data_IF_889960911615
#
_entry.id   IF_889960911615
#
_cell.length_a   1.000
_cell.length_b   1.000
_cell.length_c   1.000
_cell.angle_alpha   90.00
_cell.angle_beta   90.00
_cell.angle_gamma   90.00
#
_symmetry.space_group_name_H-M   'P 1'
#
loop_
_entity.id
_entity.type
_entity.pdbx_description
1 polymer ?
#
# COMPACT_ATOMS: atom_id res chain seq x y z
N UNK A 1 -31.91 25.03 4.35
CA UNK A 1 -30.48 23.66 4.01
C UNK A 1 -30.46 23.48 6.12
N UNK A 2 -30.46 22.66 6.39
CA UNK A 2 -30.37 21.74 7.90
C UNK A 2 -29.47 21.30 7.62
N UNK A 3 -27.97 21.58 8.38
CA UNK A 3 -26.76 20.61 8.03
C UNK A 3 -26.79 19.66 9.20
N UNK A 4 -26.66 18.69 8.40
CA UNK A 4 -26.85 17.74 9.25
C UNK A 4 -25.19 17.46 10.33
N UNK A 5 -25.39 17.45 11.19
CA UNK A 5 -23.77 17.60 11.78
C UNK A 5 -24.01 16.27 12.62
N UNK A 6 -23.44 15.53 11.73
CA UNK A 6 -23.30 13.41 11.82
C UNK A 6 -21.78 13.66 13.30
N UNK A 7 -22.41 13.62 14.08
CA UNK A 7 -21.52 13.48 15.30
C UNK A 7 -21.25 12.35 15.46
N UNK A 8 -19.67 11.86 15.10
CA UNK A 8 -18.80 10.82 14.71
C UNK A 8 -18.71 10.60 16.66
N UNK A 9 -19.58 9.36 16.87
CA UNK A 9 -19.21 8.15 18.40
C UNK A 9 -17.88 7.94 18.28
N UNK A 10 -17.19 8.43 19.04
CA UNK A 10 -15.44 7.80 19.33
C UNK A 10 -15.75 6.50 18.87
N UNK A 11 -14.92 5.90 18.27
CA UNK A 11 -15.09 4.04 18.37
C UNK A 11 -14.65 3.73 19.31
N UNK A 12 -15.60 3.01 20.14
CA UNK A 12 -14.84 2.14 21.17
C UNK A 12 -13.62 1.29 21.15
N UNK A 13 -13.05 1.62 22.36
CA UNK A 13 -11.22 1.01 22.28
C UNK A 13 -11.41 -0.40 21.71
N UNK A 14 -12.04 -1.41 21.75
CA UNK A 14 -11.79 -2.24 20.74
C UNK A 14 -11.84 -2.47 19.48
N UNK A 15 -12.79 -1.48 19.12
CA UNK A 15 -12.75 -1.23 17.38
C UNK A 15 -11.30 -0.27 17.21
N UNK A 16 -11.19 0.05 17.92
CA UNK A 16 -9.61 0.85 17.84
C UNK A 16 -8.45 -0.12 17.28
N UNK A 17 -8.49 -0.85 18.23
CA UNK A 17 -7.44 -2.42 18.72
C UNK A 17 -7.46 -3.32 17.30
N UNK A 18 -8.81 -3.25 16.92
CA UNK A 18 -9.01 -4.19 15.73
C UNK A 18 -8.42 -3.84 14.67
N UNK A 19 -8.89 -2.31 14.60
CA UNK A 19 -8.11 -1.60 12.60
C UNK A 19 -6.61 -1.48 13.26
N UNK A 20 -6.08 -1.43 14.28
CA UNK A 20 -4.72 -1.31 14.03
C UNK A 20 -3.96 -2.76 13.51
N UNK A 21 -4.40 -3.43 14.24
CA UNK A 21 -4.02 -4.83 14.07
C UNK A 21 -4.36 -5.36 12.86
N UNK A 22 -5.64 -4.82 12.00
CA UNK A 22 -5.83 -4.92 10.44
C UNK A 22 -4.47 -4.30 9.97
N UNK A 23 -4.21 -3.29 9.87
CA UNK A 23 -2.98 -2.32 9.68
C UNK A 23 -1.78 -3.12 9.66
N UNK A 24 -1.47 -3.52 10.87
CA UNK A 24 -0.09 -4.25 11.43
C UNK A 24 0.06 -5.44 10.37
N UNK A 25 -1.08 -6.35 10.58
CA UNK A 25 -1.16 -7.27 9.73
C UNK A 25 -0.96 -7.55 7.81
N UNK A 26 -1.73 -6.13 7.43
CA UNK A 26 -1.37 -5.38 6.10
C UNK A 26 -0.10 -5.25 6.03
N UNK A 27 0.88 -4.32 7.03
CA UNK A 27 1.76 -3.71 6.36
C UNK A 27 3.17 -5.05 6.00
N UNK A 28 3.04 -5.52 7.38
CA UNK A 28 3.80 -6.80 7.62
C UNK A 28 3.53 -7.99 6.09
N UNK A 29 2.33 -7.81 5.62
CA UNK A 29 2.17 -8.99 4.19
C UNK A 29 2.23 -8.01 3.23
N UNK A 30 2.86 -6.70 3.04
CA UNK A 30 3.27 -5.96 1.92
C UNK A 30 5.05 -5.85 2.34
N UNK A 31 5.49 -6.04 3.81
CA UNK A 31 6.86 -5.80 3.56
C UNK A 31 7.43 -7.26 3.28
N UNK A 32 6.63 -8.46 3.44
CA UNK A 32 7.15 -9.86 3.00
C UNK A 32 7.18 -9.60 1.49
N UNK A 33 6.00 -9.12 1.03
CA UNK A 33 5.47 -8.94 -0.47
C UNK A 33 7.14 -8.46 -1.03
N UNK A 34 7.46 -7.72 -1.06
CA UNK A 34 8.90 -6.56 -1.45
C UNK A 34 9.82 -7.78 -1.59
N UNK A 35 9.80 -8.77 -0.84
CA UNK A 35 10.89 -9.83 -1.40
C UNK A 35 10.31 -10.88 -2.30
N UNK A 36 8.99 -11.27 -2.05
CA UNK A 36 8.56 -12.30 -3.26
C UNK A 36 8.40 -11.63 -4.45
N UNK A 37 8.12 -10.64 -4.49
CA UNK A 37 8.03 -9.19 -5.84
C UNK A 37 9.36 -9.51 -6.64
N UNK A 38 10.46 -9.48 -5.94
CA UNK A 38 11.79 -9.08 -6.35
C UNK A 38 11.99 -10.56 -7.03
N UNK A 39 12.00 -11.89 -5.80
CA UNK A 39 12.10 -12.86 -6.47
C UNK A 39 11.48 -12.92 -7.67
N UNK A 40 10.07 -12.94 -7.78
CA UNK A 40 9.48 -13.00 -9.10
C UNK A 40 9.92 -12.28 -10.35
N UNK A 41 10.21 -11.42 -9.95
CA UNK A 41 10.68 -10.28 -11.08
C UNK A 41 11.96 -10.88 -11.60
N UNK A 42 12.77 -11.50 -10.76
CA UNK A 42 14.16 -12.56 -11.52
C UNK A 42 13.96 -13.45 -12.56
N UNK A 43 12.80 -13.71 -12.79
CA UNK A 43 12.20 -14.01 -14.20
C UNK A 43 12.47 -13.31 -15.58
N UNK A 44 12.81 -12.09 -15.29
CA UNK A 44 12.82 -11.42 -16.28
C UNK A 44 11.37 -10.78 -16.61
N UNK A 45 10.45 -11.06 -15.62
CA UNK A 45 9.15 -10.38 -15.75
C UNK A 45 9.19 -9.13 -15.21
N UNK A 46 8.44 -8.29 -16.03
CA UNK A 46 8.74 -6.68 -15.86
C UNK A 46 7.80 -5.96 -14.25
N UNK A 47 8.19 -5.05 -13.79
CA UNK A 47 7.79 -4.62 -12.43
C UNK A 47 5.91 -3.90 -13.08
N UNK A 48 5.74 -3.17 -14.18
CA UNK A 48 4.90 -3.37 -14.73
C UNK A 48 3.55 -4.48 -15.34
N UNK A 49 4.10 -5.65 -15.66
CA UNK A 49 4.08 -6.73 -15.93
C UNK A 49 3.20 -7.40 -14.71
N UNK A 50 3.88 -7.45 -14.00
CA UNK A 50 4.04 -8.51 -12.85
C UNK A 50 2.40 -7.07 -11.64
N UNK A 51 1.86 -5.91 -11.70
CA UNK A 51 1.50 -4.88 -11.25
C UNK A 51 0.02 -5.39 -12.43
N UNK A 52 -0.03 -5.67 -13.18
CA UNK A 52 -1.32 -6.15 -14.63
C UNK A 52 -1.62 -7.18 -14.10
N UNK A 53 -0.92 -8.16 -13.43
CA UNK A 53 -1.42 -10.05 -13.46
C UNK A 53 -1.46 -9.37 -11.77
N UNK A 54 -1.22 -8.79 -10.96
CA UNK A 54 -1.41 -8.65 -9.47
C UNK A 54 -2.86 -8.01 -9.70
N UNK A 55 -3.30 -6.68 -10.57
CA UNK A 55 -4.48 -6.23 -10.57
C UNK A 55 -6.02 -6.85 -10.82
N UNK A 56 -5.16 -7.43 -11.76
CA UNK A 56 -6.11 -9.08 -12.91
C UNK A 56 -6.55 -9.54 -11.60
N UNK A 57 -5.44 -10.34 -11.41
CA UNK A 57 -5.79 -11.94 -10.18
C UNK A 57 -6.79 -10.90 -9.31
N UNK A 58 -6.33 -9.98 -9.08
CA UNK A 58 -6.63 -9.37 -7.17
C UNK A 58 -8.93 -9.05 -7.62
N UNK A 59 -8.56 -8.57 -9.08
CA UNK A 59 -10.03 -8.04 -9.59
C UNK A 59 -10.71 -9.58 -9.58
N UNK A 60 -10.28 -10.56 -10.12
CA UNK A 60 -10.79 -12.14 -10.11
C UNK A 60 -11.39 -12.52 -9.18
N UNK A 61 -10.03 -12.63 -7.83
CA UNK A 61 -9.93 -13.37 -6.98
C UNK A 61 -11.31 -12.43 -6.26
N UNK A 62 -11.41 -10.83 -5.47
CA UNK A 62 -12.25 -10.52 -4.75
C UNK A 62 -13.96 -10.27 -5.40
N UNK A 63 -13.73 -9.99 -7.08
CA UNK A 63 -15.40 -10.50 -7.64
C UNK A 63 -16.08 -11.95 -7.58
N UNK A 64 -14.81 -13.10 -7.12
CA UNK A 64 -15.54 -14.09 -6.62
C UNK A 64 -16.14 -14.27 -5.49
N UNK A 65 -15.12 -13.16 -4.29
CA UNK A 65 -15.42 -13.82 -2.78
C UNK A 65 -16.72 -12.94 -3.46
N UNK A 66 -16.98 -11.46 -3.40
CA UNK A 66 -18.14 -11.00 -3.41
C UNK A 66 -19.45 -11.56 -4.22
N UNK A 67 -19.15 -12.07 -5.45
CA UNK A 67 -19.97 -13.12 -5.65
C UNK A 67 -20.48 -14.26 -5.03
N UNK A 68 -20.15 -15.07 -4.19
CA UNK A 68 -20.67 -15.83 -3.55
C UNK A 68 -20.96 -15.31 -2.05
N UNK A 69 -20.26 -14.62 -1.36
CA UNK A 69 -20.83 -13.68 -0.21
C UNK A 69 -21.83 -12.72 -0.08
N UNK A 70 -22.00 -11.87 -1.35
CA UNK A 70 -23.01 -11.46 -1.42
C UNK A 70 -22.96 -10.56 -2.63
N UNK A 71 -24.08 -11.39 -3.83
CA UNK A 71 -23.99 -11.09 -4.94
C UNK A 71 -24.64 -9.45 -5.46
N UNK A 72 -25.32 -9.08 -4.08
CA UNK A 72 -26.03 -7.49 -4.35
C UNK A 72 -24.73 -6.41 -4.27
N UNK A 73 -23.72 -6.93 -3.65
CA UNK A 73 -22.84 -6.11 -3.61
C UNK A 73 -22.14 -5.98 -4.80
N UNK A 74 -22.57 -7.06 -5.97
CA UNK A 74 -21.87 -6.43 -7.56
C UNK A 74 -22.54 -5.46 -7.74
N UNK A 75 -23.44 -5.14 -7.32
CA UNK A 75 -24.79 -3.93 -8.48
C UNK A 75 -24.06 -2.58 -7.84
N UNK A 76 -24.04 -2.24 -9.34
CA UNK A 76 -23.52 -0.41 -9.41
C UNK A 76 -24.96 0.65 -9.78
N UNK A 77 -24.73 1.17 -8.71
CA UNK A 77 -25.62 2.68 -9.17
C UNK A 77 -24.79 3.47 -9.94
N UNK A 78 -25.70 4.25 -11.07
CA UNK A 78 -25.08 5.15 -11.46
C UNK A 78 -24.22 6.07 -10.86
N UNK A 79 -24.30 6.83 -10.07
CA UNK A 79 -23.81 8.03 -9.10
C UNK A 79 -22.62 7.30 -8.56
N UNK A 80 -22.66 5.89 -8.10
CA UNK A 80 -21.43 5.15 -7.43
C UNK A 80 -20.25 4.59 -8.23
N UNK A 81 -20.41 4.78 -9.90
CA UNK A 81 -19.67 4.23 -11.20
C UNK A 81 -18.52 5.41 -11.17
N UNK A 82 -18.68 6.65 -10.77
CA UNK A 82 -17.69 7.74 -11.13
C UNK A 82 -16.92 7.64 -10.02
N UNK A 83 -17.67 7.42 -9.02
CA UNK A 83 -16.48 7.34 -7.35
C UNK A 83 -15.62 6.49 -7.46
N UNK A 84 -15.91 5.17 -7.83
CA UNK A 84 -15.38 3.94 -7.82
C UNK A 84 -14.02 3.80 -8.74
N UNK A 85 -14.61 4.54 -10.08
CA UNK A 85 -13.57 4.91 -11.13
C UNK A 85 -12.24 5.53 -10.53
N UNK A 86 -13.13 6.47 -9.77
CA UNK A 86 -11.51 7.58 -9.51
C UNK A 86 -10.77 6.93 -7.99
N UNK A 87 -11.74 5.93 -7.41
CA UNK A 87 -11.08 4.92 -6.55
C UNK A 87 -10.01 4.11 -7.16
N UNK A 88 -10.29 3.44 -8.12
CA UNK A 88 -9.71 2.29 -8.68
C UNK A 88 -8.53 3.14 -9.57
N UNK A 89 -8.78 4.05 -10.52
CA UNK A 89 -7.32 4.71 -11.13
C UNK A 89 -6.90 5.16 -9.73
N UNK A 90 -6.99 6.21 -9.12
CA UNK A 90 -6.44 7.06 -8.39
C UNK A 90 -5.74 6.33 -6.58
N UNK A 91 -6.67 5.47 -6.48
CA UNK A 91 -6.43 4.74 -5.55
C UNK A 91 -5.69 3.64 -5.43
N UNK A 92 -5.64 3.04 -7.01
CA UNK A 92 -5.44 1.87 -6.92
C UNK A 92 -4.37 1.36 -8.51
N UNK A 93 -4.52 2.24 -9.61
CA UNK A 93 -3.51 1.76 -10.25
C UNK A 93 -2.72 2.88 -10.50
N UNK A 94 -2.78 4.31 -10.08
CA UNK A 94 -1.96 5.21 -10.16
C UNK A 94 -0.71 5.25 -9.17
N UNK A 95 -1.17 4.58 -8.00
CA UNK A 95 -0.45 4.64 -7.26
C UNK A 95 0.87 3.87 -7.71
N UNK A 96 0.73 2.80 -8.14
CA UNK A 96 1.47 1.66 -8.84
C UNK A 96 2.13 2.15 -9.80
N UNK A 97 1.70 2.59 -10.79
CA UNK A 97 2.37 3.35 -11.41
C UNK A 97 3.43 4.34 -11.41
N UNK A 98 3.30 5.65 -10.55
CA UNK A 98 4.22 6.41 -10.17
C UNK A 98 5.18 5.99 -9.14
N UNK A 99 4.77 5.19 -8.56
CA UNK A 99 5.37 4.11 -7.36
C UNK A 99 6.95 3.51 -8.66
N UNK A 100 6.21 2.84 -9.13
CA UNK A 100 7.57 2.28 -10.79
C UNK A 100 8.08 2.89 -11.63
N UNK A 101 7.33 4.21 -11.98
CA UNK A 101 8.08 5.43 -12.71
C UNK A 101 9.13 6.12 -11.98
N UNK A 102 8.83 6.15 -10.46
CA UNK A 102 10.14 6.73 -9.44
C UNK A 102 11.06 5.24 -9.64
N UNK A 103 11.07 4.49 -9.05
CA UNK A 103 11.98 3.49 -9.07
C UNK A 103 12.98 3.16 -9.43
N UNK A 104 12.38 3.23 -11.14
CA UNK A 104 12.98 3.41 -12.36
C UNK A 104 14.69 4.34 -12.61
N UNK A 105 14.19 5.24 -11.67
CA UNK A 105 15.18 6.06 -11.65
C UNK A 105 15.97 7.19 -10.44
N UNK A 106 15.25 6.42 -9.31
CA UNK A 106 15.75 6.81 -7.49
C UNK A 106 15.65 5.20 -7.04
N UNK A 107 16.52 5.02 -6.43
CA UNK A 107 16.59 4.12 -5.23
C UNK A 107 15.66 3.62 -4.83
N UNK A 108 15.21 2.25 -4.46
CA UNK A 108 13.90 1.77 -4.29
C UNK A 108 13.24 2.54 -2.53
N UNK A 109 14.17 2.56 -1.65
CA UNK A 109 14.14 3.14 -0.69
C UNK A 109 13.60 5.02 -0.75
N UNK A 110 14.30 5.49 -1.29
CA UNK A 110 13.96 7.05 -1.52
C UNK A 110 12.66 7.32 -1.88
N UNK A 111 12.28 6.71 -3.01
CA UNK A 111 11.08 6.32 -3.39
C UNK A 111 10.07 6.06 -2.68
N UNK A 112 10.40 4.81 -1.90
CA UNK A 112 9.61 4.61 -0.50
C UNK A 112 9.41 5.86 0.30
N UNK A 113 10.39 6.46 0.93
CA UNK A 113 10.41 7.78 1.80
C UNK A 113 9.62 8.87 1.34
N UNK A 114 10.00 9.26 -0.07
CA UNK A 114 8.65 10.18 -0.84
C UNK A 114 7.44 9.65 -1.10
N UNK A 115 6.97 8.73 -1.06
CA UNK A 115 5.76 8.23 -1.32
C UNK A 115 5.49 8.17 0.39
N UNK A 116 5.69 7.98 1.23
CA UNK A 116 5.17 7.58 2.55
C UNK A 116 5.23 9.47 3.42
N UNK A 117 5.58 10.27 2.38
CA UNK A 117 4.92 11.50 2.41
C UNK A 117 3.06 11.81 2.41
N UNK A 118 2.88 10.80 1.96
CA UNK A 118 1.33 10.65 2.04
C UNK A 118 0.13 10.82 3.39
N UNK A 119 0.99 9.98 4.10
CA UNK A 119 0.20 9.72 5.16
C UNK A 119 0.63 11.53 5.73
N UNK A 120 1.49 12.66 5.76
CA UNK A 120 1.87 13.44 6.37
C UNK A 120 0.43 14.68 5.55
N UNK A 121 0.22 14.29 3.97
CA UNK A 121 -0.53 15.29 3.48
C UNK A 121 -2.20 14.86 3.38
N UNK A 122 -2.29 13.57 4.03
CA UNK A 122 -3.33 13.28 4.34
C UNK A 122 -3.82 14.13 5.71
N UNK A 123 -2.49 14.19 6.41
CA UNK A 123 -2.86 15.01 7.76
C UNK A 123 -3.25 16.63 7.67
N UNK A 124 -2.36 17.30 6.26
CA UNK A 124 -2.20 18.15 6.02
C UNK A 124 -3.68 18.71 5.71
N UNK A 125 -4.54 17.70 4.86
CA UNK A 125 -5.62 17.89 4.54
C UNK A 125 -6.43 18.20 5.58
N UNK A 126 -6.54 16.86 6.18
CA UNK A 126 -7.41 16.80 7.48
C UNK A 126 -7.20 18.02 8.58
N UNK A 127 -6.49 18.52 8.54
CA UNK A 127 -6.60 20.27 9.55
C UNK A 127 -7.18 20.81 8.50
N UNK A 128 -6.32 20.89 7.13
CA UNK A 128 -7.25 22.64 6.30
C UNK A 128 -8.43 22.45 5.64
N UNK A 129 -8.98 21.18 5.35
CA UNK A 129 -10.82 21.24 5.03
C UNK A 129 -11.23 20.26 5.64
N UNK A 130 -10.90 19.10 6.67
CA UNK A 130 -11.67 18.62 7.08
C UNK A 130 -12.11 19.16 9.17
N UNK A 131 -11.85 19.85 8.73
CA UNK A 131 -12.00 20.75 10.57
C UNK A 131 -10.98 19.87 11.68
N UNK A 132 -10.48 18.63 11.01
CA UNK A 132 -10.50 17.55 12.32
C UNK A 132 -9.08 18.75 12.92
N UNK A 133 -9.40 18.77 14.26
CA UNK A 133 -8.07 18.93 15.13
C UNK A 133 -7.10 17.90 15.25
N UNK A 134 -6.39 17.73 14.31
CA UNK A 134 -4.91 16.89 14.13
C UNK A 134 -4.12 17.16 15.24
N UNK A 135 -4.17 16.51 16.61
CA UNK A 135 -3.38 16.88 17.88
C UNK A 135 -1.80 16.59 17.58
N UNK A 136 -0.99 17.79 18.67
CA UNK A 136 0.25 17.40 18.33
C UNK A 136 1.19 16.29 18.23
N UNK A 137 0.82 15.05 19.10
CA UNK A 137 1.51 14.04 18.83
C UNK A 137 1.18 13.58 17.62
N UNK A 138 -0.08 13.50 16.89
CA UNK A 138 0.00 12.97 16.00
C UNK A 138 1.26 13.47 14.70
N UNK A 139 1.28 15.14 14.49
CA UNK A 139 2.74 15.29 14.22
C UNK A 139 3.96 15.53 14.50
N UNK A 140 3.98 15.20 15.58
CA UNK A 140 5.36 14.20 16.42
C UNK A 140 5.68 12.70 15.85
N UNK A 141 4.67 12.32 15.52
CA UNK A 141 4.71 10.54 15.34
C UNK A 141 5.00 10.50 13.18
N UNK A 142 4.05 11.89 12.62
CA UNK A 142 4.65 12.21 11.11
C UNK A 142 6.15 12.39 11.22
N UNK A 143 6.59 13.19 11.74
CA UNK A 143 7.69 13.58 11.82
C UNK A 143 8.59 12.84 12.50
N UNK A 144 8.56 12.03 13.61
CA UNK A 144 9.24 10.97 13.93
C UNK A 144 9.24 9.89 12.34
N UNK A 145 8.59 9.09 12.18
CA UNK A 145 8.68 8.34 11.26
C UNK A 145 8.61 8.84 9.91
N UNK A 146 9.20 9.61 9.53
CA UNK A 146 9.73 10.40 8.78
C UNK A 146 11.38 10.10 8.65
N UNK A 147 11.72 10.54 9.97
CA UNK A 147 13.20 10.54 10.69
C UNK A 147 13.71 9.51 10.27
N UNK A 148 13.05 8.51 10.68
CA UNK A 148 13.06 6.79 10.81
C UNK A 148 13.46 6.29 9.41
N UNK A 149 12.90 6.90 8.74
CA UNK A 149 12.87 6.10 7.24
C UNK A 149 13.87 6.92 6.65
N UNK A 150 14.12 8.63 7.12
CA UNK A 150 15.25 8.45 6.40
C UNK A 150 16.90 8.42 6.79
N UNK A 151 16.50 7.53 8.25
CA UNK A 151 17.39 6.62 8.67
C UNK A 151 17.72 5.28 7.87
N UNK A 152 16.53 4.68 8.09
CA UNK A 152 16.37 2.69 7.12
C UNK A 152 16.88 3.60 5.74
N UNK A 153 17.11 4.50 4.88
CA UNK A 153 17.33 4.96 3.51
C UNK A 153 18.91 5.25 3.98
N UNK A 154 19.25 5.32 4.99
CA UNK A 154 20.93 6.63 4.63
C UNK A 154 20.61 7.52 3.88
N UNK A 155 19.95 8.26 3.82
CA UNK A 155 19.53 9.10 2.72
C UNK A 155 20.92 10.27 2.51
N UNK A 156 21.69 10.20 3.36
CA UNK A 156 23.60 11.23 3.32
C UNK A 156 24.68 10.42 3.04
N UNK A 157 24.32 9.05 2.19
CA UNK A 157 25.05 8.63 1.64
C UNK A 157 25.71 8.80 0.24
N UNK A 158 24.29 9.82 0.01
CA UNK A 158 25.27 10.63 -1.76
C UNK A 158 24.58 9.65 -2.55
N UNK A 159 23.43 9.81 -2.67
CA UNK A 159 22.13 9.49 -3.74
C UNK A 159 22.24 10.43 -4.88
N UNK A 160 22.48 9.71 -6.21
CA UNK A 160 21.95 10.65 -7.09
C UNK A 160 20.77 10.77 -6.86
N UNK A 161 20.26 12.10 -7.32
CA UNK A 161 18.63 12.16 -7.31
C UNK A 161 18.18 12.75 -8.33
N UNK A 162 17.51 12.52 -9.24
CA UNK A 162 17.15 12.42 -10.45
C UNK A 162 15.72 12.76 -10.64
N UNK A 163 15.87 14.52 -10.54
CA UNK A 163 14.57 14.68 -10.68
C UNK A 163 13.26 14.38 -10.77
N UNK A 164 13.32 13.87 -12.24
CA UNK A 164 12.29 13.34 -12.84
C UNK A 164 11.40 11.95 -11.73
N UNK A 165 12.31 11.23 -11.22
CA UNK A 165 12.35 10.22 -10.19
C UNK A 165 11.88 10.61 -9.48
N UNK A 166 12.33 11.86 -8.76
CA UNK A 166 11.28 12.36 -6.87
C UNK A 166 10.24 13.59 -8.15
N UNK A 167 10.02 13.83 -8.87
CA UNK A 167 8.81 14.39 -9.13
C UNK A 167 7.63 13.16 -9.32
N UNK A 168 8.18 12.19 -9.89
CA UNK A 168 6.98 10.77 -9.72
C UNK A 168 6.80 10.19 -8.52
N UNK A 169 7.98 10.18 -7.68
CA UNK A 169 7.67 10.02 -6.50
C UNK A 169 6.99 10.70 -5.70
N UNK A 170 6.64 12.03 -5.66
CA UNK A 170 5.97 13.28 -5.16
C UNK A 170 4.31 13.12 -5.49
N UNK A 171 4.22 12.86 -6.66
CA UNK A 171 3.00 12.39 -7.43
C UNK A 171 2.55 11.27 -6.73
N UNK A 172 3.13 9.92 -6.54
CA UNK A 172 3.15 8.94 -6.10
C UNK A 172 2.72 9.06 -4.60
N UNK A 173 3.08 10.27 -3.79
CA UNK A 173 3.00 10.58 -2.70
C UNK A 173 1.11 10.95 -2.45
N UNK A 174 1.18 12.07 -3.38
CA UNK A 174 -0.40 12.91 -3.36
C UNK A 174 -1.36 11.24 -3.48
N UNK A 175 -0.91 10.93 -5.02
CA UNK A 175 -2.55 9.25 -4.91
C UNK A 175 -2.07 8.73 -3.90
N UNK A 176 -1.18 8.20 -3.36
CA UNK A 176 -1.61 7.77 -1.86
C UNK A 176 -2.24 8.15 -0.50
N UNK A 177 -2.08 9.41 -0.84
CA UNK A 177 -2.67 10.51 0.26
C UNK A 177 -4.31 10.39 -0.15
N UNK A 178 -4.48 10.68 -1.54
CA UNK A 178 -5.84 10.38 -2.16
C UNK A 178 -6.31 8.85 -1.65
N UNK A 179 -5.87 7.80 -2.32
CA UNK A 179 -6.20 6.61 -1.77
C UNK A 179 -6.61 6.27 -0.62
N UNK A 180 -5.83 7.07 0.39
CA UNK A 180 -6.31 6.45 2.10
C UNK A 180 -7.67 7.45 2.32
N UNK A 181 -7.81 8.96 2.02
CA UNK A 181 -8.60 9.93 1.89
C UNK A 181 -10.29 8.91 0.89
N UNK A 182 -9.87 8.85 -0.08
CA UNK A 182 -11.16 8.28 -0.81
C UNK A 182 -11.23 6.61 0.05
N UNK A 183 -10.50 6.03 0.32
CA UNK A 183 -11.31 4.77 1.20
C UNK A 183 -11.81 5.04 1.85
N UNK A 184 -11.13 5.72 2.87
CA UNK A 184 -11.67 6.26 4.33
C UNK A 184 -12.97 6.80 4.05
N UNK A 185 -13.07 7.91 2.82
CA UNK A 185 -15.11 8.14 2.66
C UNK A 185 -15.63 6.81 1.81
N UNK A 186 -15.18 6.18 1.13
CA UNK A 186 -15.64 4.93 0.48
C UNK A 186 -15.99 3.84 1.47
N UNK A 187 -15.28 3.60 2.48
CA UNK A 187 -15.53 2.08 3.34
C UNK A 187 -16.88 2.71 3.87
N UNK A 188 -17.61 4.05 4.14
CA UNK A 188 -18.63 4.21 4.77
C UNK A 188 -20.11 4.12 4.25
N UNK A 189 -19.79 3.93 3.02
CA UNK A 189 -20.73 3.65 2.17
C UNK A 189 -20.95 1.60 1.51
N UNK A 190 -19.88 1.40 1.45
CA UNK A 190 -20.03 0.08 1.30
C UNK A 190 -18.62 -0.81 1.67
N UNK A 191 -19.17 -1.94 2.06
CA UNK A 191 -17.99 -3.32 2.64
C UNK A 191 -16.62 -2.79 2.22
N UNK A 192 -15.89 -3.44 2.62
CA UNK A 192 -14.18 -3.13 1.88
C UNK A 192 -13.57 -4.24 0.90
N UNK A 193 -14.67 -5.48 1.25
CA UNK A 193 -14.11 -6.27 0.02
C UNK A 193 -14.58 -6.37 -1.08
N UNK A 194 -16.06 -5.19 -1.15
CA UNK A 194 -16.80 -4.84 -2.60
C UNK A 194 -16.14 -3.54 -2.74
N UNK A 195 -15.43 -2.72 -2.11
CA UNK A 195 -14.76 -1.50 -2.35
C UNK A 195 -13.57 -1.74 -3.34
N UNK A 196 -12.85 -2.79 -2.84
CA UNK A 196 -11.91 -3.05 -3.40
C UNK A 196 -11.74 -4.37 -4.29
N UNK A 197 -12.95 -4.58 -4.80
CA UNK A 197 -13.38 -5.48 -5.75
C UNK A 197 -13.33 -5.14 -7.38
N UNK A 198 -14.17 -3.95 -7.16
CA UNK A 198 -14.18 -2.39 -7.81
C UNK A 198 -13.09 -1.64 -7.88
N UNK A 199 -12.35 -1.25 -7.19
CA UNK A 199 -11.02 -0.89 -7.16
C UNK A 199 -10.56 -1.53 -7.96
N UNK A 200 -10.09 -2.91 -8.09
CA UNK A 200 -9.16 -3.45 -8.83
C UNK A 200 -9.49 -3.64 -10.03
N UNK A 201 -11.08 -3.75 -9.99
CA UNK A 201 -11.54 -4.10 -11.58
C UNK A 201 -11.00 -2.41 -12.36
N UNK A 202 -11.53 -1.12 -12.16
CA UNK A 202 -11.17 0.09 -12.49
C UNK A 202 -9.58 -0.10 -12.48
N UNK A 203 -9.06 -0.65 -11.72
CA UNK A 203 -7.21 -0.61 -11.60
C UNK A 203 -6.95 -1.62 -12.98
N UNK A 204 -7.52 -2.37 -13.18
CA UNK A 204 -7.56 -3.56 -14.10
C UNK A 204 -7.40 -3.20 -15.55
N UNK A 205 -8.61 -2.47 -15.45
CA UNK A 205 -9.28 -1.32 -16.81
C UNK A 205 -8.31 -0.55 -17.14
N UNK A 206 -7.63 0.27 -16.34
CA UNK A 206 -6.28 0.70 -17.18
C UNK A 206 -4.94 0.05 -16.91
N UNK A 207 -4.73 -0.91 -16.50
CA UNK A 207 -3.63 -1.58 -17.08
C UNK A 207 -3.95 -2.41 -18.41
N UNK A 208 -5.23 -3.12 -18.49
CA UNK A 208 -5.04 -3.46 -19.48
C UNK A 208 -4.82 -2.17 -21.41
N UNK A 209 -5.49 -1.01 -20.66
CA UNK A 209 -5.21 0.20 -21.93
C UNK A 209 -3.79 0.37 -22.14
N UNK A 210 -2.75 0.62 -20.75
CA UNK A 210 -1.71 0.60 -20.78
C UNK A 210 -0.66 -0.18 -20.95
N UNK A 211 -0.51 -1.54 -21.01
CA UNK A 211 -0.13 -2.97 -20.88
C UNK A 211 -1.08 -3.99 -21.30
N UNK A 212 -1.11 -4.16 -22.91
CA UNK A 212 -1.55 -4.94 -23.97
C UNK A 212 -1.73 -5.90 -23.37
N UNK A 213 -2.45 -7.04 -23.21
CA UNK A 213 -2.69 -8.87 -22.63
C UNK A 213 -2.10 -9.66 -23.79
N UNK A 214 -2.26 -9.34 -24.91
CA UNK A 214 -1.87 -10.43 -26.10
C UNK A 214 -0.16 -9.89 -25.91
N UNK A 215 0.90 -8.62 -25.25
CA UNK A 215 1.86 -9.16 -25.24
C UNK A 215 2.72 -9.47 -24.00
N UNK A 216 1.65 -10.33 -23.30
CA UNK A 216 2.05 -10.86 -21.89
C UNK A 216 3.04 -11.86 -21.83
N UNK A 217 4.19 -11.88 -20.99
CA UNK A 217 4.85 -13.13 -20.92
C UNK A 217 4.77 -14.45 -20.08
N UNK A 218 3.42 -15.05 -21.11
CA UNK A 218 2.81 -15.91 -20.48
C UNK A 218 4.33 -17.32 -20.10
N UNK A 219 4.76 -17.97 -20.90
CA UNK A 219 6.10 -18.75 -20.86
C UNK A 219 6.90 -18.13 -19.55
N UNK A 220 7.16 -16.95 -19.37
CA UNK A 220 7.92 -16.52 -18.06
C UNK A 220 7.26 -16.97 -16.65
N UNK A 221 6.31 -17.08 -16.63
CA UNK A 221 5.11 -17.73 -15.45
C UNK A 221 5.32 -19.21 -15.13
N UNK A 222 5.46 -19.91 -16.40
CA UNK A 222 5.48 -21.08 -16.34
C UNK A 222 6.83 -22.07 -15.61
N UNK A 223 8.25 -20.68 -15.89
CA UNK A 223 9.29 -21.38 -15.41
C UNK A 223 9.43 -21.33 -14.22
N UNK A 224 10.44 -22.00 -13.96
CA UNK A 224 10.79 -22.22 -12.26
C UNK A 224 11.92 -21.36 -12.02
N UNK A 225 11.88 -20.34 -10.86
CA UNK A 225 13.07 -19.49 -10.44
C UNK A 225 13.52 -20.06 -8.97
N UNK A 226 14.79 -20.08 -8.66
CA UNK A 226 15.12 -19.93 -7.47
C UNK A 226 14.72 -19.05 -6.05
N UNK A 227 14.64 -19.49 -5.06
CA UNK A 227 13.84 -18.58 -4.00
C UNK A 227 15.06 -17.49 -3.27
N UNK A 228 16.46 -17.59 -3.90
CA UNK A 228 17.99 -17.04 -3.49
C UNK A 228 17.82 -16.71 -2.16
N UNK A 229 19.01 -16.26 -1.97
CA UNK A 229 19.32 -15.81 -0.37
C UNK A 229 19.41 -17.10 0.07
N UNK A 230 18.65 -16.98 1.30
CA UNK A 230 19.46 -18.48 2.22
C UNK A 230 18.21 -19.82 2.05
N UNK A 231 17.14 -19.44 0.65
CA UNK A 231 16.18 -20.60 0.47
C UNK A 231 16.38 -20.36 -0.98
N UNK A 232 18.24 -20.11 -1.86
CA UNK A 232 18.33 -20.34 -2.73
C UNK A 232 18.31 -21.87 -3.69
N UNK A 233 18.28 -22.69 -2.21
CA UNK A 233 18.29 -24.52 -2.95
C UNK A 233 16.51 -24.60 -2.95
N UNK A 234 15.65 -23.69 -2.93
CA UNK A 234 14.29 -23.87 -3.19
C UNK A 234 13.92 -23.26 -4.24
N UNK A 235 13.41 -24.00 -5.34
CA UNK A 235 12.75 -23.62 -6.67
C UNK A 235 10.99 -23.57 -6.64
N UNK A 236 10.70 -22.47 -7.09
CA UNK A 236 9.15 -22.21 -7.47
C UNK A 236 9.02 -22.00 -8.86
N UNK A 237 8.16 -22.27 -9.43
CA UNK A 237 7.70 -21.53 -10.70
C UNK A 237 6.58 -20.32 -10.08
N UNK A 238 6.86 -19.14 -10.97
CA UNK A 238 6.64 -18.13 -11.48
C UNK A 238 5.19 -17.67 -10.85
N UNK A 239 4.37 -18.49 -11.47
CA UNK A 239 2.96 -18.50 -11.10
C UNK A 239 2.86 -18.64 -9.71
N UNK A 240 3.39 -19.33 -9.08
CA UNK A 240 2.79 -19.59 -7.54
C UNK A 240 3.55 -18.44 -6.78
N UNK A 241 4.45 -17.62 -7.11
CA UNK A 241 4.72 -16.39 -6.87
C UNK A 241 4.27 -14.75 -6.96
N UNK A 242 3.49 -14.81 -8.20
CA UNK A 242 2.37 -14.04 -8.61
C UNK A 242 1.31 -14.70 -7.98
N UNK A 243 0.74 -15.77 -7.60
CA UNK A 243 -0.46 -16.26 -6.65
C UNK A 243 -0.27 -15.81 -5.58
N UNK A 244 1.14 -15.54 -4.90
CA UNK A 244 1.31 -15.29 -3.51
C UNK A 244 1.12 -13.39 -3.77
N UNK A 245 1.35 -13.29 -4.74
CA UNK A 245 1.38 -11.50 -4.56
C UNK A 245 -0.05 -11.40 -4.92
N UNK A 246 -0.87 -11.48 -5.41
CA UNK A 246 -2.30 -11.45 -6.19
C UNK A 246 -3.04 -11.59 -4.58
N UNK A 247 -2.59 -12.51 -3.60
CA UNK A 247 -3.39 -12.72 -2.57
C UNK A 247 -2.93 -12.28 -1.54
N UNK A 248 -1.77 -12.80 -0.96
CA UNK A 248 -1.08 -11.93 0.50
C UNK A 248 -0.22 -10.52 0.41
N UNK A 249 -0.23 -10.34 -1.10
CA UNK A 249 0.36 -8.61 -1.53
C UNK A 249 -0.60 -8.01 -2.08
N UNK A 250 -1.88 -7.90 -2.09
CA UNK A 250 -2.62 -7.63 -3.01
C UNK A 250 -4.42 -7.60 -2.11
N UNK A 251 -5.13 -8.57 -2.79
CA UNK A 251 -6.57 -8.89 -1.96
C UNK A 251 -6.43 -8.76 -0.49
N UNK A 252 -5.78 -9.47 0.58
CA UNK A 252 -5.76 -9.51 1.79
C UNK A 252 -5.37 -8.35 2.66
N UNK A 253 -4.21 -7.58 2.50
CA UNK A 253 -3.27 -6.88 2.80
C UNK A 253 -4.16 -5.31 2.29
N UNK A 254 -4.87 -5.02 0.87
CA UNK A 254 -5.20 -4.08 0.92
C UNK A 254 -7.15 -3.85 1.20
N UNK A 255 -7.41 -5.43 1.67
CA UNK A 255 -9.01 -5.11 2.32
C UNK A 255 -8.75 -5.10 3.72
N UNK A 256 -7.77 -5.17 4.29
CA UNK A 256 -7.64 -5.11 6.10
C UNK A 256 -7.40 -3.28 5.82
N UNK A 257 -6.64 -2.98 5.27
CA UNK A 257 -6.17 -1.51 5.22
C UNK A 257 -7.44 -0.88 4.98
N UNK A 258 -8.52 -1.33 4.08
CA UNK A 258 -9.72 -0.34 3.98
C UNK A 258 -10.96 -1.12 4.66
N UNK A 259 -10.42 -1.61 5.26
CA UNK A 259 -11.59 -2.31 6.53
C UNK A 259 -11.08 -1.08 7.76
N UNK A 260 -9.47 -1.26 8.14
CA UNK A 260 -9.17 -0.78 8.96
C UNK A 260 -9.63 0.76 9.39
N UNK A 261 -9.83 1.50 8.19
CA UNK A 261 -10.40 3.12 8.08
C UNK A 261 -11.65 3.36 8.45
N UNK A 262 -12.40 1.87 9.00
CA UNK A 262 -13.74 1.57 9.84
C UNK A 262 -13.63 2.21 11.24
N UNK A 263 -12.48 1.87 11.64
CA UNK A 263 -11.58 2.00 12.75
C UNK A 263 -11.07 3.17 13.10
N UNK A 264 -10.33 3.47 12.45
CA UNK A 264 -8.68 4.27 12.63
C UNK A 264 -9.26 5.07 11.59
N UNK A 265 -8.51 6.63 11.59
CA UNK A 265 -8.25 7.96 10.72
C UNK A 265 -7.65 7.25 9.65
N UNK A 266 -7.96 7.86 8.70
CA UNK A 266 -6.64 7.69 7.01
C UNK A 266 -5.28 7.86 7.82
N UNK A 267 -5.33 9.19 8.53
CA UNK A 267 -4.11 9.57 9.21
C UNK A 267 -3.32 8.54 9.55
N UNK A 268 -3.87 7.82 10.83
CA UNK A 268 -3.45 6.67 11.32
C UNK A 268 -2.80 5.63 10.75
N UNK A 269 -3.99 5.10 9.71
CA UNK A 269 -3.46 4.05 8.96
C UNK A 269 -2.28 4.08 8.33
N UNK A 270 -2.12 5.11 7.70
CA UNK A 270 -0.68 5.37 6.87
C UNK A 270 0.43 5.51 7.72
N UNK A 271 0.23 6.42 9.17
CA UNK A 271 1.56 6.01 10.35
C UNK A 271 1.89 4.84 10.41
N UNK A 272 0.68 4.10 10.34
CA UNK A 272 0.48 2.57 10.75
C UNK A 272 1.30 1.65 10.05
N UNK A 273 1.18 1.80 8.60
CA UNK A 273 1.52 1.47 7.11
C UNK A 273 2.57 1.73 7.27
N UNK A 274 3.45 2.87 7.84
CA UNK A 274 5.06 2.56 7.57
C UNK A 274 5.60 1.43 8.52
N UNK A 275 5.10 0.54 9.20
CA UNK A 275 5.45 -0.64 9.83
C UNK A 275 6.07 -1.24 8.06
N UNK A 276 5.36 -1.31 7.24
CA UNK A 276 5.97 -1.99 5.92
C UNK A 276 7.69 -2.61 5.98
N UNK A 277 8.05 -1.15 5.55
CA UNK A 277 9.81 -0.87 5.25
C UNK A 277 10.10 -1.16 6.49
N UNK A 278 9.92 -1.14 7.92
CA UNK A 278 10.60 -2.03 8.76
C UNK A 278 10.80 -3.92 8.28
N UNK A 279 8.96 -4.08 8.26
CA UNK A 279 9.25 -5.74 7.87
C UNK A 279 10.13 -6.01 6.28
N UNK A 280 9.86 -5.18 5.51
CA UNK A 280 10.45 -5.44 4.21
C UNK A 280 12.32 -5.53 4.61
N UNK A 281 12.56 -4.93 5.33
CA UNK A 281 14.16 -4.62 5.84
C UNK A 281 14.71 -5.64 6.67
N UNK A 282 13.45 -6.28 7.48
CA UNK A 282 13.95 -7.95 8.13
C UNK A 282 14.11 -9.00 7.35
N UNK A 283 12.74 -8.77 6.18
CA UNK A 283 12.63 -9.97 5.69
C UNK A 283 13.83 -9.77 4.23
N UNK A 284 14.03 -8.73 3.86
CA UNK A 284 15.53 -8.57 2.82
C UNK A 284 16.27 -9.49 3.95
N UNK A 285 17.20 -9.11 5.16
CA UNK A 285 17.77 -9.64 5.46
C UNK A 285 17.75 -10.93 6.15
N UNK A 286 17.10 -11.37 6.81
CA UNK A 286 16.40 -12.41 6.92
C UNK A 286 16.99 -13.85 5.79
N UNK A 287 16.04 -13.50 4.68
CA UNK A 287 15.79 -14.26 3.56
C UNK A 287 16.69 -14.11 2.57
N UNK A 288 17.24 -12.97 1.92
CA UNK A 288 17.97 -11.89 1.17
C UNK A 288 19.11 -12.18 1.26
N UNK A 289 19.48 -12.42 2.51
CA UNK A 289 21.15 -11.85 3.26
C UNK A 289 21.52 -10.68 2.82
N UNK A 290 20.75 -10.07 2.44
CA UNK A 290 21.16 -8.46 2.57
C UNK A 290 21.47 -7.87 3.88
N UNK A 291 22.36 -7.14 4.33
CA UNK A 291 23.16 -6.66 5.36
C UNK A 291 22.25 -5.23 5.56
N UNK A 292 21.85 -5.27 6.88
CA UNK A 292 21.16 -4.33 8.22
C UNK A 292 22.61 -3.65 8.67
N UNK A 293 22.71 -1.72 8.32
CA UNK A 293 23.75 -0.89 9.23
C UNK A 293 22.81 -1.10 10.81
N UNK A 294 23.61 -0.54 11.54
CA UNK A 294 23.42 -0.22 12.78
C UNK A 294 22.17 1.11 12.78
N UNK A 295 22.72 2.03 11.96
CA UNK A 295 21.92 3.15 11.09
C UNK A 295 20.29 2.85 10.99
N UNK A 296 20.46 1.76 10.16
CA UNK A 296 18.99 1.20 9.37
C UNK A 296 18.07 0.80 10.48
N UNK A 297 18.77 -0.27 11.39
CA UNK A 297 18.28 -1.03 12.53
C UNK A 297 18.01 0.38 13.72
N UNK A 298 18.31 1.60 14.30
CA UNK A 298 18.14 2.64 14.99
C UNK A 298 16.71 3.55 14.09
N UNK A 299 17.06 3.27 12.87
CA UNK A 299 15.79 4.17 11.93
C UNK A 299 14.63 3.15 12.21
N UNK A 300 14.51 1.91 12.38
CA UNK A 300 13.28 0.97 12.36
C UNK A 300 12.85 1.41 14.02
N UNK A 301 13.46 1.29 14.77
CA UNK A 301 13.24 1.36 16.16
C UNK A 301 12.79 2.76 16.36
N UNK A 302 13.35 3.72 15.38
CA UNK A 302 12.37 5.26 15.42
C UNK A 302 10.89 4.75 14.90
N UNK A 303 10.52 4.26 13.61
CA UNK A 303 9.82 4.15 12.99
C UNK A 303 8.46 3.49 14.18
N UNK A 304 8.80 1.91 14.77
CA UNK A 304 8.26 1.26 15.95
C UNK A 304 8.10 2.40 16.77
N UNK A 305 8.76 3.58 16.78
CA UNK A 305 8.45 4.39 18.40
C UNK A 305 7.06 5.81 17.74
N UNK A 306 7.31 5.97 16.33
CA UNK A 306 6.27 6.76 15.84
C UNK A 306 5.08 6.05 15.83
N UNK A 307 5.01 4.25 15.29
CA UNK A 307 3.33 4.14 15.07
C UNK A 307 2.80 3.93 16.98
N UNK A 308 3.71 3.39 17.74
CA UNK A 308 3.59 4.04 18.82
C UNK A 308 2.71 5.04 19.79
N UNK A 309 3.21 6.03 19.46
CA UNK A 309 3.21 7.74 19.44
C UNK A 309 1.71 8.03 19.25
N UNK A 310 1.63 7.46 17.45
CA UNK A 310 0.59 7.57 16.76
C UNK A 310 -1.26 6.61 17.70
N UNK A 311 -0.68 5.61 18.15
CA UNK A 311 -1.75 5.04 19.14
C UNK A 311 -2.05 5.43 19.94
N UNK A 312 -1.44 6.04 20.53
CA UNK A 312 -1.43 6.93 22.45
C UNK A 312 -1.97 8.12 22.11
N UNK A 313 -2.31 8.55 20.89
CA UNK A 313 -2.67 9.42 20.53
C UNK A 313 -4.18 9.32 20.74
N UNK A 314 -4.71 9.56 22.10
CA UNK A 314 -6.25 9.69 22.31
C UNK A 314 -7.00 11.09 22.25
#
# INVERSE_FOLDING_TARGET
MSAVTVTREEPRARGQLAGYAMVLVAATLFGVNGSVAKVALSSGLSSLRLSEARCAGACVGLMLIVLVRSPSALRLRRHELLRLAVFGLFGVALVQLFYFLAIHRLAIGIALLIQYLGPLLVAIYARAFGHERVRRRIWAALALSLTGLALMVELWRGVALDGLGVAFALISAVVFAAYLLLAEYEVQYRDSVSLMAWGFFFATLFWTFAQPWWSFPAGRVAHTVSLQGRLAGWHLPVWALVLWVVVLGSIVPFSLIVAALRHVSATRVGIAAMLEPVVATIVAWAWLRETLSPVQLAGAGVVLAAILLAQTAR
#
